data_IF_225839531448
#
_entry.id   IF_225839531448
#
_cell.length_a   1.000
_cell.length_b   1.000
_cell.length_c   1.000
_cell.angle_alpha   90.00
_cell.angle_beta   90.00
_cell.angle_gamma   90.00
#
_symmetry.space_group_name_H-M   'P 1'
#
loop_
_entity.id
_entity.type
_entity.pdbx_description
1 polymer ?
#
# COMPACT_ATOMS: atom_id res chain seq x y z
N UNK A 1 -6.10 42.39 -14.33
CA UNK A 1 -6.73 41.10 -14.38
C UNK A 1 -5.65 40.27 -12.86
N UNK A 2 -6.42 39.41 -12.14
CA UNK A 2 -5.47 39.23 -11.47
C UNK A 2 -4.89 37.76 -11.67
N UNK A 3 -3.47 37.67 -11.10
CA UNK A 3 -2.12 36.78 -11.63
C UNK A 3 -2.78 34.95 -10.70
N UNK A 4 -2.83 34.18 -12.08
CA UNK A 4 -3.02 32.85 -11.69
C UNK A 4 -1.53 32.81 -11.04
N UNK A 5 -1.82 31.74 -9.47
CA UNK A 5 -0.29 31.30 -9.28
C UNK A 5 -0.49 29.60 -8.88
N UNK A 6 0.74 29.17 -9.14
CA UNK A 6 0.76 27.52 -8.88
C UNK A 6 0.79 27.26 -7.53
N UNK A 7 0.36 26.29 -6.96
CA UNK A 7 0.70 25.80 -5.33
C UNK A 7 0.44 24.42 -5.29
N UNK A 8 0.39 23.63 -4.41
CA UNK A 8 0.18 21.97 -4.11
C UNK A 8 -0.54 22.03 -3.24
N UNK A 9 -1.57 20.82 -2.94
CA UNK A 9 -2.50 20.89 -2.17
C UNK A 9 -1.51 19.97 -0.91
N UNK A 10 -1.71 20.85 0.26
CA UNK A 10 -0.97 19.98 1.44
C UNK A 10 -2.04 19.37 2.61
N UNK A 11 -3.22 19.96 2.40
CA UNK A 11 -4.15 19.73 3.37
C UNK A 11 -5.73 19.27 2.83
N UNK A 12 -6.41 18.18 3.04
CA UNK A 12 -8.13 18.22 2.87
C UNK A 12 -8.32 18.03 4.14
N UNK A 13 -9.91 18.79 4.06
CA UNK A 13 -10.58 18.15 5.17
C UNK A 13 -12.25 17.63 3.98
N UNK A 14 -12.12 16.72 4.20
CA UNK A 14 -13.67 16.24 3.48
C UNK A 14 -14.87 16.40 4.39
N UNK A 15 -14.85 16.08 5.64
CA UNK A 15 -15.84 16.68 6.45
C UNK A 15 -16.52 18.15 5.99
N UNK A 16 -15.80 19.21 6.25
CA UNK A 16 -15.85 20.66 6.09
C UNK A 16 -15.71 21.03 4.01
N UNK A 17 -15.29 20.10 3.76
CA UNK A 17 -15.29 20.39 1.70
C UNK A 17 -14.77 21.65 1.81
N UNK A 18 -13.18 21.51 2.78
CA UNK A 18 -12.09 22.56 1.98
C UNK A 18 -10.73 21.82 1.65
N UNK A 19 -9.74 22.50 1.07
CA UNK A 19 -8.66 22.21 0.77
C UNK A 19 -7.64 23.14 1.12
N UNK A 20 -6.04 23.01 1.67
CA UNK A 20 -5.27 23.82 1.97
C UNK A 20 -4.47 23.40 0.23
N UNK A 21 -3.39 25.33 0.40
CA UNK A 21 -2.81 25.32 -1.06
C UNK A 21 -1.64 26.21 -0.14
N UNK A 22 -0.30 25.22 -0.82
CA UNK A 22 0.38 26.11 -0.29
C UNK A 22 1.24 26.32 -1.65
N UNK A 23 1.64 27.63 -1.51
CA UNK A 23 2.50 28.64 -2.54
C UNK A 23 3.23 29.34 -2.02
N UNK A 24 4.42 29.35 -3.32
CA UNK A 24 5.00 30.36 -3.36
C UNK A 24 4.83 32.30 -3.65
N UNK A 25 4.83 33.22 -2.87
CA UNK A 25 4.77 34.38 -3.22
C UNK A 25 5.62 35.39 -2.81
N UNK A 26 6.78 35.92 -3.16
CA UNK A 26 7.81 36.80 -3.08
C UNK A 26 8.50 36.24 -2.07
N UNK A 27 9.39 35.04 -2.55
CA UNK A 27 10.07 33.90 -2.20
C UNK A 27 9.55 33.97 -1.05
N UNK A 28 8.48 34.02 0.12
CA UNK A 28 7.86 33.52 1.04
C UNK A 28 6.55 32.17 1.03
N UNK A 29 6.54 31.11 1.63
CA UNK A 29 5.79 30.57 1.93
C UNK A 29 4.18 30.30 2.54
N UNK A 30 3.90 30.58 1.71
CA UNK A 30 1.99 30.67 2.08
C UNK A 30 1.27 29.75 1.86
N UNK A 31 0.21 29.30 2.65
CA UNK A 31 -0.81 28.94 2.79
C UNK A 31 -2.76 29.23 2.83
N UNK A 32 -3.17 28.89 1.49
CA UNK A 32 -4.75 29.82 1.34
C UNK A 32 -5.36 28.27 1.39
N UNK A 33 -6.50 28.55 1.83
CA UNK A 33 -7.79 27.68 1.47
C UNK A 33 -8.49 27.80 0.20
N UNK A 34 -8.63 26.68 -0.12
CA UNK A 34 -9.86 26.52 -1.21
C UNK A 34 -11.28 25.79 -0.83
N UNK A 35 -12.37 26.16 -1.53
CA UNK A 35 -13.67 24.89 -1.16
C UNK A 35 -13.45 24.03 -2.28
N UNK A 36 -13.57 23.02 -2.12
CA UNK A 36 -13.70 21.83 -2.62
C UNK A 36 -15.02 21.49 -3.07
N UNK A 37 -15.72 21.82 -2.27
CA UNK A 37 -17.80 21.13 -2.66
C UNK A 37 -18.12 21.37 -3.74
N UNK A 38 -18.31 20.00 -4.69
CA UNK A 38 -19.25 19.95 -5.90
C UNK A 38 -20.35 21.31 -6.13
N UNK A 39 -21.01 22.01 -4.96
CA UNK A 39 -21.87 23.09 -5.31
C UNK A 39 -20.99 24.32 -6.22
N UNK A 40 -20.05 24.62 -5.28
CA UNK A 40 -19.06 25.82 -6.13
C UNK A 40 -18.30 25.28 -6.81
N UNK A 41 -17.92 24.09 -7.25
CA UNK A 41 -16.84 23.78 -8.33
C UNK A 41 -18.12 23.55 -9.44
N UNK A 42 -19.30 23.12 -9.28
CA UNK A 42 -20.41 23.61 -10.75
C UNK A 42 -20.31 25.30 -10.85
N UNK A 43 -21.05 25.80 -9.81
CA UNK A 43 -20.70 27.03 -9.98
C UNK A 43 -19.88 27.48 -11.00
N UNK A 44 -18.60 27.33 -10.63
CA UNK A 44 -16.96 27.82 -11.25
C UNK A 44 -17.49 27.51 -12.62
N UNK A 45 -17.56 26.13 -12.29
CA UNK A 45 -17.71 25.85 -14.32
C UNK A 45 -18.53 26.89 -15.15
N UNK A 46 -19.95 26.84 -14.57
CA UNK A 46 -20.75 27.56 -15.46
C UNK A 46 -20.71 29.05 -15.66
N UNK A 47 -19.91 29.42 -14.67
CA UNK A 47 -19.22 31.04 -14.59
C UNK A 47 -17.85 30.53 -15.82
N UNK A 48 -17.46 30.18 -16.15
CA UNK A 48 -16.28 29.54 -17.14
C UNK A 48 -14.87 30.17 -16.26
N UNK A 49 -15.06 29.86 -14.90
CA UNK A 49 -13.85 30.37 -14.15
C UNK A 49 -12.90 29.05 -13.69
N UNK A 50 -13.52 27.75 -14.20
CA UNK A 50 -12.57 26.47 -14.29
C UNK A 50 -13.25 25.86 -15.40
N UNK A 51 -12.31 24.77 -16.44
CA UNK A 51 -12.65 24.05 -17.16
C UNK A 51 -13.08 23.15 -16.98
N UNK A 52 -13.19 22.29 -15.53
CA UNK A 52 -13.46 21.19 -15.22
C UNK A 52 -13.27 21.17 -13.62
N UNK A 53 -14.72 20.19 -13.10
CA UNK A 53 -14.86 19.94 -11.98
C UNK A 53 -13.95 18.71 -11.63
N UNK A 54 -12.99 18.86 -10.46
CA UNK A 54 -11.65 17.66 -9.79
C UNK A 54 -12.52 17.60 -8.63
N UNK A 55 -11.88 15.94 -7.85
CA UNK A 55 -11.87 15.57 -6.87
C UNK A 55 -10.33 16.20 -6.39
N UNK A 56 -10.03 17.01 -5.83
CA UNK A 56 -8.82 17.21 -5.49
C UNK A 56 -8.51 16.08 -4.09
N UNK A 57 -7.04 15.62 -4.54
CA UNK A 57 -5.96 14.67 -3.51
C UNK A 57 -4.65 15.63 -3.14
N UNK A 58 -4.22 15.12 -2.18
CA UNK A 58 -2.94 15.53 -1.47
C UNK A 58 -2.48 15.43 -2.35
N UNK A 59 -1.48 16.58 -2.54
CA UNK A 59 -0.24 16.78 -3.08
C UNK A 59 -0.31 17.19 -4.94
N UNK A 60 -2.01 17.11 -5.11
CA UNK A 60 -2.59 18.03 -6.81
C UNK A 60 -1.81 19.23 -6.54
N UNK A 61 -1.06 19.30 -7.39
CA UNK A 61 -0.16 20.62 -8.21
C UNK A 61 -1.56 21.30 -8.94
N UNK A 62 -1.48 22.35 -8.76
CA UNK A 62 -3.05 23.53 -9.51
C UNK A 62 -2.87 24.69 -9.52
N UNK A 63 -3.45 25.21 -10.05
CA UNK A 63 -3.15 26.96 -10.76
C UNK A 63 -4.50 27.61 -9.74
N UNK A 64 -4.45 28.62 -9.24
CA UNK A 64 -5.54 29.35 -8.59
C UNK A 64 -5.32 30.84 -8.91
N UNK A 65 -6.13 31.83 -8.44
CA UNK A 65 -6.39 33.22 -7.67
C UNK A 65 -6.45 33.37 -6.58
N UNK A 66 -5.73 33.76 -5.70
CA UNK A 66 -5.89 34.91 -4.63
C UNK A 66 -6.67 35.41 -4.94
N UNK A 67 -7.65 35.59 -3.85
CA UNK A 67 -8.55 37.08 -3.68
C UNK A 67 -9.34 36.89 -2.28
N UNK A 68 -10.01 38.50 -1.92
CA UNK A 68 -10.74 38.29 -0.60
C UNK A 68 -11.65 37.33 -0.84
N UNK A 69 -12.11 36.84 0.67
CA UNK A 69 -13.70 35.77 0.40
C UNK A 69 -14.71 36.95 0.36
N UNK A 70 -15.61 36.70 0.20
CA UNK A 70 -17.13 37.48 0.03
C UNK A 70 -17.60 38.01 1.16
N UNK A 71 -17.18 37.72 2.14
CA UNK A 71 -17.07 38.89 3.35
C UNK A 71 -16.11 39.65 3.67
N UNK A 72 -14.92 39.52 2.75
CA UNK A 72 -13.71 40.13 3.02
C UNK A 72 -12.90 39.94 4.24
N UNK A 73 -12.45 38.84 4.90
CA UNK A 73 -12.48 38.60 6.08
C UNK A 73 -11.08 38.48 5.90
N UNK A 74 -11.01 37.22 5.07
CA UNK A 74 -9.76 36.20 4.88
C UNK A 74 -9.56 36.23 3.14
N UNK A 75 -7.99 35.84 2.99
CA UNK A 75 -7.59 35.45 1.42
C UNK A 75 -8.26 34.13 1.17
N UNK A 76 -8.46 33.84 -0.04
CA UNK A 76 -8.86 32.21 -0.60
C UNK A 76 -8.42 32.06 -1.98
N UNK A 77 -8.39 30.79 -2.12
CA UNK A 77 -8.24 30.44 -3.80
C UNK A 77 -9.19 30.53 -4.31
N UNK A 78 -9.84 30.94 -5.37
CA UNK A 78 -10.80 30.72 -6.36
C UNK A 78 -10.04 30.52 -7.75
N UNK A 79 -11.30 29.91 -8.22
CA UNK A 79 -11.21 29.15 -9.47
C UNK A 79 -9.74 28.17 -10.01
N UNK A 80 -9.65 27.15 -9.00
CA UNK A 80 -8.67 26.56 -8.61
C UNK A 80 -9.14 25.30 -9.77
N UNK A 81 -7.46 25.12 -10.71
CA UNK A 81 -7.64 24.30 -11.75
C UNK A 81 -6.73 23.08 -10.88
N UNK A 82 -6.86 21.77 -11.27
CA UNK A 82 -5.76 20.65 -11.30
C UNK A 82 -5.10 21.08 -12.26
N UNK A 83 -3.65 20.50 -11.98
CA UNK A 83 -2.60 20.39 -13.14
C UNK A 83 -2.19 19.12 -13.58
N UNK A 84 -1.61 18.84 -12.13
CA UNK A 84 -1.12 17.11 -12.32
C UNK A 84 -0.81 16.65 -10.87
N UNK A 85 -0.51 15.68 -10.98
CA UNK A 85 -0.07 14.91 -9.41
C UNK A 85 0.64 13.58 -9.87
N UNK A 86 1.82 14.06 -9.42
CA UNK A 86 3.48 12.66 -10.25
C UNK A 86 4.12 12.44 -8.19
N UNK A 87 2.89 12.91 -7.20
CA UNK A 87 3.72 11.98 -6.31
C UNK A 87 4.12 10.36 -5.96
N UNK A 88 2.83 9.72 -7.21
CA UNK A 88 3.15 8.12 -7.04
C UNK A 88 4.43 7.60 -7.93
N UNK A 89 4.61 8.46 -9.05
CA UNK A 89 5.81 8.14 -9.94
C UNK A 89 7.10 8.57 -9.05
N UNK A 90 6.90 9.80 -7.99
CA UNK A 90 8.03 10.17 -7.46
C UNK A 90 9.38 8.75 -6.38
N UNK A 91 7.60 8.40 -6.07
CA UNK A 91 7.77 7.28 -5.15
C UNK A 91 8.49 5.79 -6.06
N UNK A 92 7.70 5.76 -7.39
CA UNK A 92 8.47 4.78 -7.99
C UNK A 92 9.62 4.95 -8.57
N UNK A 93 10.08 6.14 -8.96
CA UNK A 93 11.78 6.45 -8.95
C UNK A 93 12.33 6.33 -8.00
N UNK A 94 12.31 6.92 -6.79
CA UNK A 94 12.72 6.56 -5.63
C UNK A 94 12.89 5.09 -5.10
N UNK A 95 11.94 4.14 -5.75
CA UNK A 95 11.87 2.98 -5.41
C UNK A 95 13.41 2.46 -5.96
N UNK A 96 13.92 2.71 -7.95
CA UNK A 96 14.86 2.04 -8.23
C UNK A 96 16.24 2.95 -8.21
N UNK A 97 16.28 3.77 -7.31
CA UNK A 97 17.59 4.31 -6.14
C UNK A 97 17.82 3.55 -4.60
N UNK A 98 16.73 3.74 -4.00
CA UNK A 98 16.93 2.93 -2.75
C UNK A 98 15.02 2.91 -1.98
N UNK A 99 14.72 1.45 -2.46
CA UNK A 99 13.66 1.09 -1.78
C UNK A 99 13.21 1.06 -0.62
N UNK A 100 13.34 2.26 0.41
CA UNK A 100 13.05 2.43 1.72
C UNK A 100 12.87 3.54 2.02
N UNK A 101 10.83 3.06 2.27
CA UNK A 101 10.08 4.25 2.83
C UNK A 101 9.56 4.11 4.51
N UNK A 102 9.12 5.12 4.71
CA UNK A 102 8.37 5.50 5.90
C UNK A 102 7.49 5.68 5.62
N UNK A 103 6.23 5.33 6.84
CA UNK A 103 4.80 5.35 6.57
C UNK A 103 4.15 5.14 8.15
N UNK A 104 2.77 4.92 8.15
CA UNK A 104 2.25 4.64 8.90
C UNK A 104 1.18 3.55 8.71
N UNK A 105 1.28 2.37 9.46
CA UNK A 105 0.70 1.15 9.28
C UNK A 105 -0.73 1.52 9.83
N UNK A 106 -1.83 1.33 8.86
CA UNK A 106 -3.26 1.25 9.13
C UNK A 106 -4.31 0.31 8.70
N UNK A 107 -5.33 0.26 9.69
CA UNK A 107 -6.23 -0.64 8.90
C UNK A 107 -7.54 -0.07 8.40
N UNK A 108 -8.14 -0.81 7.53
CA UNK A 108 -9.28 -0.48 6.81
C UNK A 108 -10.15 -2.05 6.04
N UNK A 109 -11.19 -1.63 6.38
CA UNK A 109 -12.56 -3.22 6.08
C UNK A 109 -11.53 -4.42 6.06
N UNK A 110 -10.67 -4.70 7.08
CA UNK A 110 -10.02 -5.72 7.36
C UNK A 110 -8.63 -6.09 6.37
N UNK A 111 -7.91 -4.77 6.28
CA UNK A 111 -7.41 -4.85 5.38
C UNK A 111 -6.13 -3.69 5.32
N UNK A 112 -5.12 -3.72 5.39
CA UNK A 112 -3.31 -3.17 5.56
C UNK A 112 -3.66 -2.66 5.17
N UNK A 113 -2.89 -1.89 5.24
CA UNK A 113 -2.52 -0.50 4.65
C UNK A 113 -1.41 0.15 5.20
N UNK A 114 0.31 0.89 4.37
CA UNK A 114 0.73 1.67 5.06
C UNK A 114 0.42 3.37 3.92
N UNK A 115 0.10 4.21 5.10
CA UNK A 115 -0.09 5.68 4.88
C UNK A 115 1.44 6.43 4.94
N UNK A 116 2.28 6.44 3.02
CA UNK A 116 3.38 6.92 3.18
C UNK A 116 3.38 8.42 3.56
N UNK A 117 4.01 8.79 4.52
CA UNK A 117 4.58 10.07 4.89
C UNK A 117 3.90 11.52 4.23
N UNK A 118 5.23 11.67 3.09
CA UNK A 118 5.64 12.82 2.78
C UNK A 118 4.31 12.96 1.30
N UNK A 119 3.74 11.76 0.73
CA UNK A 119 2.50 11.87 -0.48
C UNK A 119 1.44 11.73 -0.14
N UNK A 120 1.05 10.83 1.65
CA UNK A 120 -0.12 10.43 1.68
C UNK A 120 -0.84 9.14 1.00
N UNK A 121 0.08 8.77 0.26
CA UNK A 121 -0.01 7.44 -0.70
C UNK A 121 -0.56 6.38 0.21
N UNK A 122 -1.83 5.63 -0.46
CA UNK A 122 -2.19 4.55 0.59
C UNK A 122 -1.66 3.16 -0.18
N UNK A 123 -0.86 2.45 0.20
CA UNK A 123 0.09 1.13 -0.53
C UNK A 123 -0.63 -0.30 0.31
N UNK A 124 -1.24 -1.04 -0.27
CA UNK A 124 -1.94 -2.29 0.56
C UNK A 124 -0.49 -2.99 1.00
N UNK A 125 -0.64 -3.68 2.07
CA UNK A 125 -0.06 -4.56 2.66
C UNK A 125 -0.30 -5.76 2.92
N UNK A 126 0.07 -6.55 1.68
CA UNK A 126 -0.51 -8.23 1.84
C UNK A 126 0.27 -8.89 2.68
N UNK A 127 -0.11 -9.36 3.92
CA UNK A 127 0.66 -10.57 4.61
C UNK A 127 0.41 -12.02 4.29
N UNK A 128 1.88 -12.27 4.56
CA UNK A 128 1.95 -13.68 4.55
C UNK A 128 1.09 -15.04 5.30
N UNK A 129 0.26 -15.90 5.09
CA UNK A 129 -0.78 -16.75 5.63
C UNK A 129 0.40 -17.36 6.83
N UNK A 130 1.53 -16.90 6.79
CA UNK A 130 2.44 -17.54 7.98
C UNK A 130 2.68 -16.34 8.54
N UNK A 131 2.72 -15.06 7.98
CA UNK A 131 3.09 -14.04 9.12
C UNK A 131 2.34 -13.43 10.65
N UNK A 132 2.89 -13.16 11.61
CA UNK A 132 2.09 -12.60 12.56
C UNK A 132 1.45 -11.24 12.00
N UNK A 133 0.16 -11.29 12.24
CA UNK A 133 -0.73 -10.25 11.67
C UNK A 133 -0.27 -8.51 13.12
N UNK A 134 -0.12 -7.74 12.85
CA UNK A 134 0.54 -6.80 13.67
C UNK A 134 -1.08 -6.48 14.73
N UNK A 135 -0.21 -6.72 15.90
CA UNK A 135 -1.08 -5.84 17.29
C UNK A 135 -1.95 -4.38 17.04
N UNK A 136 -3.24 -4.55 17.47
CA UNK A 136 -3.64 -3.19 17.39
C UNK A 136 -2.92 -1.52 18.27
N UNK A 137 -1.99 -2.13 18.65
CA UNK A 137 -1.06 -1.35 19.20
C UNK A 137 0.28 -1.20 18.16
N UNK A 138 0.62 -1.71 17.91
CA UNK A 138 1.57 -1.79 15.93
C UNK A 138 0.79 -0.85 15.07
N UNK A 139 -1.00 -0.91 15.34
CA UNK A 139 -1.49 0.28 14.29
C UNK A 139 -0.90 1.49 14.64
N UNK A 140 -0.85 2.25 13.45
CA UNK A 140 -0.61 3.62 13.85
C UNK A 140 0.76 3.77 13.72
N UNK A 141 1.84 2.80 14.45
CA UNK A 141 2.81 3.50 14.46
C UNK A 141 3.80 3.56 13.17
N UNK A 142 5.09 4.27 13.05
CA UNK A 142 6.02 4.27 11.77
C UNK A 142 6.30 2.98 11.59
N UNK A 143 6.00 2.68 10.42
CA UNK A 143 6.79 1.50 9.84
C UNK A 143 7.78 1.83 8.58
N UNK A 144 9.27 0.69 8.76
CA UNK A 144 9.90 1.16 7.28
C UNK A 144 9.20 0.15 6.09
N UNK A 145 9.00 0.20 4.97
CA UNK A 145 8.70 -0.71 4.35
C UNK A 145 9.06 -0.07 2.53
N UNK A 146 9.21 -1.59 1.80
CA UNK A 146 9.26 -0.86 0.50
C UNK A 146 8.19 -1.60 -0.48
N UNK A 147 8.16 -0.45 -2.29
CA UNK A 147 7.00 -1.03 -2.67
C UNK A 147 7.59 -1.98 -3.69
N UNK A 148 6.72 -3.34 -3.82
CA UNK A 148 6.60 -4.00 -4.95
C UNK A 148 5.50 -4.04 -5.69
N UNK A 149 6.75 -4.55 -7.01
CA UNK A 149 5.67 -4.38 -8.38
C UNK A 149 5.42 -3.01 -8.56
N UNK A 150 6.25 -2.15 -8.97
CA UNK A 150 6.34 -1.00 -9.55
C UNK A 150 5.70 -0.61 -11.13
N UNK A 151 6.31 -1.83 -11.85
CA UNK A 151 6.26 -1.55 -12.98
C UNK A 151 4.31 -1.71 -13.19
N UNK A 152 3.76 -2.27 -12.38
CA UNK A 152 2.18 -1.88 -12.46
C UNK A 152 1.78 -0.74 -11.82
N UNK A 153 1.86 0.35 -12.04
CA UNK A 153 1.16 1.46 -10.88
C UNK A 153 -0.41 1.31 -10.19
N UNK A 154 -0.91 0.12 -10.76
CA UNK A 154 -2.30 -0.05 -10.52
C UNK A 154 -1.97 -1.38 -9.10
N UNK A 155 -1.16 -2.17 -9.40
CA UNK A 155 -0.71 -2.79 -8.46
C UNK A 155 0.52 -2.97 -7.61
N UNK A 156 0.66 -2.00 -7.24
CA UNK A 156 1.80 -1.70 -6.45
C UNK A 156 1.21 -1.79 -4.88
N UNK A 157 1.98 -2.59 -4.40
CA UNK A 157 1.87 -3.07 -3.10
C UNK A 157 3.05 -2.70 -2.04
N UNK A 158 2.93 -2.58 -0.54
CA UNK A 158 3.91 -2.07 0.35
C UNK A 158 4.34 -3.65 1.15
N UNK A 159 5.38 -3.72 1.28
CA UNK A 159 6.21 -5.04 2.04
C UNK A 159 6.60 -4.07 3.18
N UNK A 160 6.47 -4.73 4.53
CA UNK A 160 7.39 -3.98 5.80
C UNK A 160 8.32 -5.14 5.91
N UNK A 161 9.37 -4.05 6.51
CA UNK A 161 11.04 -4.65 6.52
C UNK A 161 10.75 -5.50 7.89
N UNK A 162 9.67 -5.29 9.15
CA UNK A 162 10.26 -6.07 10.26
C UNK A 162 8.68 -6.93 10.53
N UNK A 163 8.30 -7.87 9.29
CA UNK A 163 7.76 -9.07 9.16
C UNK A 163 7.95 -10.16 10.72
N UNK A 164 7.26 -10.10 11.44
CA UNK A 164 7.26 -11.52 12.43
C UNK A 164 6.66 -12.65 12.07
N UNK A 165 7.02 -14.11 11.40
CA UNK A 165 6.64 -15.29 11.22
C UNK A 165 6.34 -16.20 12.47
N UNK A 166 5.31 -17.06 12.28
CA UNK A 166 5.00 -18.05 12.84
C UNK A 166 5.99 -18.91 12.97
N UNK A 167 6.44 -19.75 14.55
CA UNK A 167 7.55 -20.58 14.65
C UNK A 167 7.98 -21.84 13.79
N UNK A 168 7.12 -22.05 13.30
CA UNK A 168 6.77 -23.25 12.16
C UNK A 168 7.12 -23.01 10.65
N UNK A 169 7.24 -21.27 10.22
CA UNK A 169 7.68 -21.02 9.19
C UNK A 169 9.44 -20.59 9.18
N UNK A 170 9.75 -20.22 10.19
CA UNK A 170 11.16 -19.74 10.75
C UNK A 170 11.99 -21.17 10.88
N UNK A 171 11.27 -22.22 11.00
CA UNK A 171 11.76 -23.71 11.41
C UNK A 171 11.29 -24.39 9.89
N UNK A 172 10.95 -23.80 8.65
CA UNK A 172 10.90 -24.23 7.28
C UNK A 172 11.76 -23.30 6.49
N UNK A 173 12.08 -22.11 6.69
CA UNK A 173 12.54 -21.43 6.43
C UNK A 173 14.38 -21.79 6.53
N UNK A 174 14.49 -22.42 8.26
CA UNK A 174 15.72 -23.24 8.49
C UNK A 174 15.87 -24.74 6.98
N UNK A 175 15.27 -24.94 7.31
CA UNK A 175 15.26 -26.54 6.49
C UNK A 175 15.31 -26.00 5.13
N UNK A 176 14.72 -24.97 4.56
CA UNK A 176 14.87 -25.13 3.40
C UNK A 176 16.56 -24.61 3.27
N UNK A 177 16.99 -23.69 3.84
CA UNK A 177 18.55 -23.25 3.52
C UNK A 177 19.53 -24.10 4.30
N UNK A 178 19.20 -25.07 4.89
CA UNK A 178 20.16 -26.77 4.98
C UNK A 178 19.51 -27.26 4.30
N UNK A 179 19.32 -27.06 3.40
CA UNK A 179 18.42 -28.34 2.66
C UNK A 179 18.01 -29.87 3.31
N UNK A 180 17.48 -29.91 4.50
CA UNK A 180 17.14 -31.27 5.47
C UNK A 180 16.35 -31.64 4.86
N UNK A 181 16.38 -32.81 4.41
CA UNK A 181 14.72 -34.05 4.58
C UNK A 181 13.98 -33.69 5.77
N UNK A 182 12.98 -33.50 5.40
CA UNK A 182 11.59 -33.45 6.15
C UNK A 182 10.41 -34.36 6.74
N UNK A 183 10.34 -34.94 7.35
CA UNK A 183 9.29 -36.11 7.56
C UNK A 183 8.11 -36.03 7.78
N UNK A 184 7.22 -35.32 6.28
CA UNK A 184 6.21 -34.86 5.80
C UNK A 184 4.82 -35.68 6.43
N UNK A 185 4.06 -35.44 7.17
CA UNK A 185 2.51 -36.18 7.36
C UNK A 185 1.47 -36.38 6.24
N UNK A 186 0.74 -37.20 5.87
CA UNK A 186 -0.22 -36.85 4.88
C UNK A 186 -1.46 -36.99 5.51
N UNK A 187 -1.90 -35.41 5.38
CA UNK A 187 -3.39 -35.06 6.19
C UNK A 187 -4.48 -35.18 4.82
N UNK A 188 -4.28 -35.21 3.58
CA UNK A 188 -5.35 -35.38 2.82
C UNK A 188 -5.24 -35.78 1.93
N UNK A 189 -5.63 -36.94 0.99
CA UNK A 189 -5.65 -36.94 -0.26
C UNK A 189 -6.41 -37.03 -1.78
N UNK A 190 -6.34 -36.30 -2.21
CA UNK A 190 -7.20 -36.34 -3.45
C UNK A 190 -6.84 -36.73 -5.12
N UNK A 191 -8.32 -37.18 -5.78
CA UNK A 191 -7.74 -37.93 -7.13
C UNK A 191 -6.81 -36.46 -7.74
N UNK A 192 -6.13 -35.79 -7.00
CA UNK A 192 -5.20 -34.76 -8.07
C UNK A 192 -4.09 -34.58 -7.43
N UNK A 193 -4.07 -34.70 -5.93
CA UNK A 193 -2.78 -34.28 -5.26
C UNK A 193 -2.95 -35.34 -3.78
N UNK A 194 -1.44 -34.98 -3.21
CA UNK A 194 -1.77 -35.87 -1.99
C UNK A 194 -0.93 -33.97 -1.06
N UNK A 195 -1.77 -34.02 0.06
CA UNK A 195 -1.60 -32.60 0.78
C UNK A 195 -0.80 -32.87 2.17
N UNK A 196 0.64 -32.44 2.48
CA UNK A 196 1.16 -32.53 3.44
C UNK A 196 1.21 -31.67 4.65
N UNK A 197 1.53 -32.00 5.77
CA UNK A 197 1.92 -31.46 6.97
C UNK A 197 3.48 -31.49 7.11
N UNK A 198 4.20 -30.41 6.76
CA UNK A 198 5.47 -30.46 6.35
C UNK A 198 6.04 -29.84 8.48
N UNK A 199 6.14 -28.93 8.56
CA UNK A 199 5.88 -28.33 10.23
C UNK A 199 4.65 -28.04 10.60
N UNK A 200 4.59 -28.78 11.56
CA UNK A 200 3.34 -28.76 11.97
C UNK A 200 1.84 -28.88 11.81
N UNK A 201 0.82 -28.79 12.13
CA UNK A 201 -0.14 -28.34 11.30
C UNK A 201 -0.26 -27.58 10.59
N UNK A 202 0.35 -26.28 10.34
CA UNK A 202 0.78 -24.89 9.83
C UNK A 202 1.13 -24.87 8.33
N UNK A 203 1.94 -25.57 8.11
CA UNK A 203 3.05 -25.26 6.96
C UNK A 203 2.74 -26.68 6.48
N UNK A 204 2.17 -26.09 5.53
CA UNK A 204 1.69 -27.30 4.43
C UNK A 204 2.02 -27.30 2.84
N UNK A 205 2.00 -28.31 2.37
CA UNK A 205 2.58 -28.55 0.92
C UNK A 205 1.67 -29.55 0.02
N UNK A 206 1.58 -29.76 -1.25
CA UNK A 206 0.88 -30.59 -1.78
C UNK A 206 2.17 -31.00 -2.63
N UNK A 207 2.17 -32.58 -3.11
CA UNK A 207 2.67 -33.20 -4.30
C UNK A 207 1.71 -33.83 -5.19
N UNK A 208 2.17 -34.12 -6.33
CA UNK A 208 1.74 -35.39 -7.77
C UNK A 208 1.15 -36.37 -6.22
N UNK A 209 -0.54 -36.65 -7.16
CA UNK A 209 -1.05 -38.16 -6.48
C UNK A 209 -0.29 -39.52 -7.06
N UNK A 210 -0.32 -40.93 -5.95
CA UNK A 210 0.79 -41.91 -6.05
C UNK A 210 0.23 -42.64 -5.51
N UNK A 211 -0.53 -43.91 -6.38
CA UNK A 211 -1.40 -44.88 -5.74
C UNK A 211 -0.64 -45.30 -4.91
N UNK A 212 -1.36 -46.13 -4.20
CA UNK A 212 -1.01 -46.47 -2.38
C UNK A 212 -0.70 -45.61 -1.31
N UNK A 213 -0.71 -44.28 -1.61
CA UNK A 213 -0.33 -43.28 -0.55
C UNK A 213 -1.90 -43.50 0.40
N UNK A 214 -1.58 -43.28 1.86
CA UNK A 214 -2.88 -43.12 2.65
C UNK A 214 -2.67 -42.24 3.86
N UNK A 215 -3.87 -41.39 3.82
CA UNK A 215 -4.18 -40.41 5.00
C UNK A 215 -2.79 -40.66 6.20
N UNK A 216 -2.42 -40.34 7.01
CA UNK A 216 -1.20 -40.67 8.28
C UNK A 216 -0.18 -41.28 7.69
N UNK A 217 0.25 -41.58 6.70
CA UNK A 217 1.65 -42.13 5.77
C UNK A 217 2.31 -40.99 6.24
N UNK A 218 3.69 -41.39 6.32
CA UNK A 218 4.89 -40.43 6.91
C UNK A 218 5.81 -40.30 5.49
N UNK A 219 6.38 -39.11 4.84
CA UNK A 219 6.77 -39.18 3.59
C UNK A 219 8.17 -38.46 3.72
N UNK A 220 9.34 -38.56 3.32
CA UNK A 220 10.57 -37.65 3.81
C UNK A 220 10.54 -36.62 2.33
N UNK A 221 10.36 -35.39 2.57
CA UNK A 221 10.10 -34.44 1.43
C UNK A 221 11.51 -33.72 1.93
N UNK A 222 11.52 -32.68 0.71
CA UNK A 222 12.67 -31.53 0.66
C UNK A 222 11.87 -30.68 0.18
N UNK A 223 11.95 -29.80 1.02
CA UNK A 223 11.43 -28.50 0.35
C UNK A 223 12.75 -27.55 -0.65
N UNK A 224 11.65 -27.25 -2.08
CA UNK A 224 12.75 -26.94 -3.16
C UNK A 224 12.18 -25.58 -3.21
N UNK A 225 10.75 -25.08 -2.86
CA UNK A 225 10.74 -23.88 -2.93
C UNK A 225 10.06 -23.03 -2.11
N UNK A 226 10.86 -21.92 -0.93
CA UNK A 226 9.73 -21.51 -0.06
C UNK A 226 9.43 -19.82 -0.34
N UNK A 227 8.65 -19.30 -0.41
CA UNK A 227 8.41 -17.97 -1.05
C UNK A 227 7.24 -17.85 0.29
N UNK A 228 6.87 -16.01 0.58
CA UNK A 228 6.04 -15.51 1.56
C UNK A 228 5.02 -16.06 1.07
N UNK A 229 4.14 -16.61 0.74
CA UNK A 229 2.59 -17.21 0.47
C UNK A 229 2.50 -18.57 -0.28
N UNK A 230 4.12 -19.44 -0.79
CA UNK A 230 3.90 -20.44 -1.45
C UNK A 230 5.18 -21.19 -0.84
N UNK A 231 4.73 -22.71 -0.77
CA UNK A 231 5.83 -23.67 -0.42
C UNK A 231 6.06 -24.79 -1.48
N UNK A 232 6.77 -25.22 -2.05
CA UNK A 232 6.96 -26.52 -2.77
C UNK A 232 7.63 -27.30 -2.08
N UNK A 233 7.74 -28.66 -2.52
CA UNK A 233 8.30 -29.66 -2.21
C UNK A 233 8.74 -30.70 -2.97
N UNK A 234 9.79 -31.69 -2.60
CA UNK A 234 9.46 -33.17 -3.87
C UNK A 234 10.35 -33.81 -2.63
N UNK A 235 9.63 -35.24 -3.07
CA UNK A 235 9.79 -37.01 -2.56
C UNK A 235 11.29 -36.70 -2.69
N UNK A 236 11.87 -37.34 -1.10
CA UNK A 236 13.09 -37.90 -1.51
C UNK A 236 12.87 -39.60 -0.99
N UNK A 237 13.36 -40.10 -2.33
CA UNK A 237 13.13 -41.97 -1.87
C UNK A 237 14.61 -41.86 -1.34
#
# INVERSE_FOLDING_TARGET
MSQKIEGKISFINHDKQYAMIDYEEGNKKKTVRVSIDDKTQKQMKEKNLIKKIHHFMIGDVVSFVVKLSDRGDRMVAVGTEFLYNNALDVLINKSFLNNKFIGYLKIADDKYFVKEIDSYLFFPVPFSPWQLLPTNEELNEQVNFSLENVAKKEKIFATLFDNKYIPEFEQAVKLFKTKTPVEATVFKVTPHAIHLNIVGNKIQAKIPFEEATLVGNKINVLITYLGKSKIAVEKIV
#
